data_IF_271459166339
#
_entry.id   IF_271459166339
#
_cell.length_a   1.000
_cell.length_b   1.000
_cell.length_c   1.000
_cell.angle_alpha   90.00
_cell.angle_beta   90.00
_cell.angle_gamma   90.00
#
_symmetry.space_group_name_H-M   'P 1'
#
loop_
_entity.id
_entity.type
_entity.pdbx_description
1 polymer ?
#
# COMPACT_ATOMS: atom_id res chain seq x y z
N UNK A 1 13.62 -7.67 16.16
CA UNK A 1 13.96 -6.44 16.79
C UNK A 1 12.49 -5.48 17.59
N UNK A 2 11.45 -5.31 16.16
CA UNK A 2 9.91 -4.37 16.23
C UNK A 2 9.05 -5.55 17.54
N UNK A 3 9.44 -6.93 17.22
CA UNK A 3 8.45 -7.59 18.40
C UNK A 3 8.89 -7.92 19.67
N UNK A 4 10.09 -7.53 19.94
CA UNK A 4 10.57 -7.29 21.55
C UNK A 4 10.64 -5.68 21.86
N UNK A 5 10.63 -5.19 20.85
CA UNK A 5 10.27 -3.40 21.65
C UNK A 5 8.49 -3.68 21.48
N UNK A 6 8.08 -4.29 21.01
CA UNK A 6 6.29 -4.37 21.52
C UNK A 6 6.77 -5.10 22.86
N UNK A 7 7.07 -5.84 23.15
CA UNK A 7 6.58 -6.78 24.35
C UNK A 7 7.44 -6.58 25.06
N UNK A 8 8.71 -5.50 25.06
CA UNK A 8 9.04 -4.62 26.23
C UNK A 8 8.73 -2.96 26.69
N UNK A 9 7.41 -2.80 25.21
CA UNK A 9 6.86 -1.09 25.42
C UNK A 9 7.78 -0.23 25.15
N UNK A 10 9.16 -0.40 24.40
CA UNK A 10 10.13 0.10 23.94
C UNK A 10 9.08 1.01 22.60
N UNK A 11 9.24 2.76 22.69
CA UNK A 11 9.27 3.11 21.60
C UNK A 11 10.38 3.37 21.05
N UNK A 12 10.50 2.64 19.52
CA UNK A 12 11.52 2.75 18.78
C UNK A 12 11.34 4.10 17.50
N UNK A 13 10.33 4.94 17.21
CA UNK A 13 10.46 6.02 16.56
C UNK A 13 10.09 5.15 14.87
N UNK A 14 9.36 4.09 14.66
CA UNK A 14 8.81 3.77 13.31
C UNK A 14 7.49 3.38 13.57
N UNK A 15 6.66 3.76 12.22
CA UNK A 15 5.56 3.30 11.85
C UNK A 15 5.87 2.27 11.04
N UNK A 16 4.52 1.28 10.66
CA UNK A 16 4.09 0.91 9.38
C UNK A 16 3.13 1.05 8.12
N UNK A 17 3.70 0.83 6.91
CA UNK A 17 3.34 1.00 5.63
C UNK A 17 1.79 -0.07 6.02
N UNK A 18 0.76 0.97 5.47
CA UNK A 18 -0.39 0.23 5.47
C UNK A 18 -0.32 -1.47 4.57
N UNK A 19 0.07 -1.13 3.52
CA UNK A 19 -0.19 -2.79 2.85
C UNK A 19 1.06 -3.87 3.53
N UNK A 20 1.92 -3.30 4.07
CA UNK A 20 2.96 -4.00 5.20
C UNK A 20 2.00 -4.93 5.91
N UNK A 21 0.87 -3.86 6.70
CA UNK A 21 0.46 -3.73 7.74
C UNK A 21 -0.81 -4.81 7.61
N UNK A 22 -1.09 -4.77 6.43
CA UNK A 22 -2.99 -5.37 5.53
C UNK A 22 -2.15 -7.13 5.93
N UNK A 23 -0.73 -6.95 4.61
CA UNK A 23 -0.21 -8.62 4.72
C UNK A 23 -0.19 -9.41 5.47
N UNK A 24 0.30 -8.86 6.50
CA UNK A 24 1.34 -9.37 8.21
C UNK A 24 -0.24 -10.05 8.83
N UNK A 25 -1.88 -8.99 8.27
CA UNK A 25 -2.78 -9.54 9.09
C UNK A 25 -3.36 -10.21 8.12
N UNK A 26 -2.91 -10.76 6.78
CA UNK A 26 -3.32 -11.71 5.77
C UNK A 26 -4.78 -11.09 5.53
N UNK A 27 -5.10 -9.81 5.31
CA UNK A 27 -6.15 -9.26 4.20
C UNK A 27 -5.46 -8.79 3.24
N UNK A 28 -6.76 -8.72 2.09
CA UNK A 28 -6.32 -8.63 0.86
C UNK A 28 -6.07 -7.14 0.28
N UNK A 29 -5.28 -6.59 -0.10
CA UNK A 29 -4.79 -5.18 -1.03
C UNK A 29 -5.70 -4.76 -2.22
N UNK A 30 -6.35 -3.64 -2.02
CA UNK A 30 -6.81 -2.88 -2.87
C UNK A 30 -6.43 -1.80 -2.96
N UNK A 31 -7.01 -1.11 -4.55
CA UNK A 31 -6.48 0.23 -4.85
C UNK A 31 -6.63 1.36 -4.01
N UNK A 32 -7.23 1.51 -2.84
CA UNK A 32 -7.36 2.48 -2.13
C UNK A 32 -6.62 2.05 -1.51
N UNK A 33 -5.79 0.82 -0.84
CA UNK A 33 -4.56 1.14 0.12
C UNK A 33 -3.33 0.98 -0.37
N UNK A 34 -3.16 1.57 -1.67
CA UNK A 34 -1.88 2.19 -2.11
C UNK A 34 -1.68 3.16 -2.39
N UNK A 35 -3.08 3.86 -1.99
CA UNK A 35 -2.71 5.49 -2.29
C UNK A 35 -1.31 6.08 -1.86
N UNK A 36 -0.87 5.81 -0.66
CA UNK A 36 0.01 6.66 0.05
C UNK A 36 1.40 6.03 -0.09
N UNK A 37 1.46 4.88 -0.32
CA UNK A 37 2.44 4.05 -1.19
C UNK A 37 3.28 4.28 -2.00
N UNK A 38 2.09 4.07 -2.94
CA UNK A 38 2.53 4.46 -4.76
C UNK A 38 1.55 5.27 -5.45
N UNK A 39 1.92 7.02 -5.05
CA UNK A 39 0.14 7.84 -5.44
C UNK A 39 0.54 7.67 -6.99
N UNK A 40 1.92 7.15 -7.49
CA UNK A 40 1.82 7.32 -9.39
C UNK A 40 0.78 6.18 -10.11
N UNK A 41 1.05 5.57 -9.29
CA UNK A 41 0.68 4.07 -10.01
C UNK A 41 -1.14 4.07 -9.22
N UNK A 42 -1.41 4.65 -8.36
CA UNK A 42 -2.88 4.41 -7.87
C UNK A 42 -3.50 5.66 -8.79
N UNK A 43 -2.72 6.79 -9.15
CA UNK A 43 -3.67 8.08 -9.97
C UNK A 43 -4.00 6.87 -11.86
N UNK A 44 -2.78 6.38 -12.03
CA UNK A 44 -2.79 6.06 -13.36
C UNK A 44 -3.75 4.86 -13.35
N UNK A 45 -3.44 4.02 -12.02
CA UNK A 45 -4.52 2.57 -11.98
C UNK A 45 -5.89 3.55 -11.99
N UNK A 46 -6.39 4.08 -11.23
CA UNK A 46 -7.80 5.36 -11.36
C UNK A 46 -8.02 5.35 -12.61
N UNK A 47 -7.13 6.28 -13.39
CA UNK A 47 -7.00 6.23 -14.30
C UNK A 47 -8.02 5.73 -15.97
N UNK A 48 -6.80 4.54 -15.78
CA UNK A 48 -7.46 3.16 -16.54
C UNK A 48 -8.58 2.94 -16.29
N UNK A 49 -9.09 2.95 -14.81
CA UNK A 49 -10.57 2.53 -14.52
C UNK A 49 -11.78 3.46 -14.80
N UNK A 50 -11.08 4.82 -14.75
CA UNK A 50 -12.29 5.45 -15.11
C UNK A 50 -12.49 5.84 -16.59
N UNK A 51 -11.51 5.98 -17.44
CA UNK A 51 -11.69 6.06 -18.87
C UNK A 51 -12.60 6.00 -19.87
N UNK A 52 -13.14 6.52 -20.97
CA UNK A 52 -14.00 6.55 -21.49
C UNK A 52 -13.94 4.57 -21.76
N UNK A 53 -15.43 3.81 -22.25
CA UNK A 53 -14.96 2.60 -22.44
C UNK A 53 -14.19 2.27 -24.21
N UNK A 54 -14.56 3.55 -24.76
CA UNK A 54 -14.29 3.40 -26.49
C UNK A 54 -13.18 3.59 -26.51
N UNK A 55 -12.64 4.61 -25.49
CA UNK A 55 -11.22 4.92 -25.57
C UNK A 55 -10.34 3.81 -25.46
N UNK A 56 -11.01 3.09 -24.56
CA UNK A 56 -10.05 1.84 -23.58
C UNK A 56 -9.97 0.67 -25.00
N UNK A 57 -11.11 0.89 -25.65
CA UNK A 57 -10.80 -0.64 -26.85
C UNK A 57 -10.68 0.04 -27.74
N UNK A 58 -10.14 1.39 -28.10
CA UNK A 58 -9.49 1.58 -29.31
C UNK A 58 -7.35 1.55 -28.99
N UNK A 59 -7.33 0.87 -28.18
CA UNK A 59 -5.79 0.21 -27.83
C UNK A 59 -4.95 1.95 -27.97
N UNK A 60 -5.48 2.69 -27.39
CA UNK A 60 -4.85 3.98 -27.37
C UNK A 60 -3.34 4.10 -26.55
N UNK A 61 -3.49 3.63 -25.32
CA UNK A 61 -2.64 3.50 -24.33
C UNK A 61 -1.92 2.04 -24.45
N UNK A 62 -1.73 1.15 -25.55
CA UNK A 62 -0.94 -0.11 -25.61
C UNK A 62 -0.65 -0.65 -25.03
N UNK A 63 -1.69 -0.91 -23.56
CA UNK A 63 -1.43 -1.56 -22.36
C UNK A 63 -1.89 -3.11 -22.77
N UNK A 64 -0.67 -4.28 -22.22
CA UNK A 64 -1.09 -5.24 -21.80
C UNK A 64 -0.73 -6.32 -20.83
N UNK A 65 -1.70 -7.25 -20.43
CA UNK A 65 -1.14 -8.05 -19.43
C UNK A 65 0.46 -8.14 -18.57
N UNK A 66 1.03 -7.11 -19.23
CA UNK A 66 2.52 -7.47 -19.26
C UNK A 66 3.18 -5.92 -18.74
N UNK A 67 4.00 -5.63 -17.79
CA UNK A 67 4.82 -4.24 -18.09
C UNK A 67 6.31 -4.52 -17.66
N UNK A 68 6.75 -3.25 -17.91
CA UNK A 68 8.54 -3.24 -17.51
C UNK A 68 8.94 -2.77 -16.13
N UNK A 69 9.53 -3.39 -15.95
CA UNK A 69 10.56 -2.83 -14.77
C UNK A 69 11.90 -2.29 -15.11
N UNK A 70 11.93 -1.14 -14.96
CA UNK A 70 13.28 -1.02 -15.06
C UNK A 70 14.46 -1.42 -13.96
N UNK A 71 15.84 -1.49 -14.08
CA UNK A 71 16.41 -1.40 -13.10
C UNK A 71 17.68 -0.86 -13.48
N UNK A 72 18.70 -0.29 -12.10
CA UNK A 72 19.82 0.11 -13.16
C UNK A 72 20.76 -0.76 -13.96
N UNK A 73 20.31 -1.86 -13.98
CA UNK A 73 21.09 -2.82 -14.83
C UNK A 73 20.59 -3.44 -16.14
N UNK A 74 19.06 -3.49 -16.05
CA UNK A 74 18.38 -4.49 -16.32
C UNK A 74 16.76 -3.58 -17.08
N UNK A 75 16.14 -3.69 -17.74
CA UNK A 75 14.68 -4.14 -18.55
C UNK A 75 13.97 -5.05 -18.29
N UNK A 76 13.50 -5.61 -18.05
CA UNK A 76 12.86 -7.02 -17.66
C UNK A 76 11.29 -6.49 -17.56
N UNK A 77 10.68 -7.55 -18.47
CA UNK A 77 8.79 -7.28 -19.08
C UNK A 77 8.58 -8.33 -17.45
N UNK A 78 8.11 -8.03 -16.75
CA UNK A 78 7.05 -9.04 -16.21
C UNK A 78 6.11 -9.20 -16.55
N UNK A 79 5.09 -10.42 -16.69
CA UNK A 79 4.00 -11.07 -16.91
C UNK A 79 3.48 -11.12 -16.07
N UNK A 80 2.23 -10.58 -16.16
CA UNK A 80 0.88 -10.21 -14.78
C UNK A 80 -0.07 -12.16 -15.04
N UNK A 81 0.02 -12.34 -16.31
CA UNK A 81 -0.29 -13.44 -16.44
C UNK A 81 0.09 -13.96 -17.32
N UNK A 82 -0.48 -15.69 -17.36
CA UNK A 82 0.24 -16.75 -18.60
C UNK A 82 -0.48 -15.45 -20.11
N UNK A 83 0.83 -15.93 -21.12
CA UNK A 83 0.55 -15.17 -22.00
C UNK A 83 -0.19 -13.27 -22.07
N UNK A 84 0.06 -12.72 -20.97
CA UNK A 84 -0.35 -11.42 -20.72
C UNK A 84 0.43 -10.77 -21.73
N UNK A 85 1.81 -11.01 -22.49
CA UNK A 85 2.23 -9.93 -23.65
C UNK A 85 1.17 -9.85 -24.82
N UNK A 86 0.16 -10.87 -24.71
CA UNK A 86 -0.55 -10.90 -25.97
C UNK A 86 -1.98 -10.56 -25.83
N UNK A 87 -2.52 -10.36 -24.44
CA UNK A 87 -3.52 -10.29 -24.23
C UNK A 87 -3.80 -8.45 -23.35
N UNK A 88 -4.26 -7.75 -24.70
CA UNK A 88 -4.89 -6.46 -24.83
C UNK A 88 -5.57 -6.10 -23.81
N UNK A 89 -5.13 -5.30 -23.25
CA UNK A 89 -6.40 -4.07 -21.85
C UNK A 89 -7.57 -2.88 -22.83
N UNK A 90 -8.71 -3.82 -22.64
CA UNK A 90 -9.94 -3.35 -22.97
C UNK A 90 -11.11 -3.14 -21.26
N UNK A 91 -11.99 -2.16 -22.21
CA UNK A 91 -12.81 -1.83 -21.29
C UNK A 91 -13.70 -3.31 -20.55
N UNK A 92 -13.63 -4.17 -20.44
CA UNK A 92 -14.30 -5.48 -20.27
C UNK A 92 -13.38 -6.20 -19.07
N UNK A 93 -12.01 -6.23 -19.67
CA UNK A 93 -10.68 -6.81 -19.13
C UNK A 93 -9.46 -5.85 -17.84
N UNK A 94 -9.90 -4.09 -18.10
CA UNK A 94 -9.31 -3.26 -17.40
C UNK A 94 -9.25 -3.29 -15.77
N UNK A 95 -10.46 -4.06 -15.11
CA UNK A 95 -10.13 -3.97 -13.66
C UNK A 95 -9.64 -5.19 -13.43
N UNK A 96 -9.25 -6.31 -14.09
CA UNK A 96 -8.94 -7.34 -13.58
C UNK A 96 -7.26 -7.06 -14.16
N UNK A 97 -6.64 -6.13 -14.88
CA UNK A 97 -5.65 -5.95 -15.40
C UNK A 97 -5.25 -5.24 -14.08
N UNK A 98 -6.00 -4.14 -13.46
CA UNK A 98 -5.12 -3.40 -12.80
C UNK A 98 -5.39 -4.24 -11.18
N UNK A 99 -6.06 -5.04 -11.07
CA UNK A 99 -6.10 -5.76 -9.93
C UNK A 99 -5.04 -6.85 -9.67
N UNK A 100 -4.22 -7.45 -10.96
CA UNK A 100 -3.01 -8.40 -10.96
C UNK A 100 -2.32 -7.28 -10.90
N UNK A 101 -1.69 -6.04 -11.23
CA UNK A 101 -0.75 -5.24 -11.33
C UNK A 101 -0.22 -4.87 -9.26
N UNK A 102 -1.60 -4.43 -9.15
CA UNK A 102 -1.47 -4.37 -7.08
C UNK A 102 -0.70 -5.40 -7.21
N UNK A 103 -1.64 -6.69 -7.11
CA UNK A 103 -0.94 -7.91 -6.50
C UNK A 103 0.29 -8.43 -6.93
N UNK A 104 0.82 -8.05 -7.55
CA UNK A 104 2.01 -8.10 -8.14
C UNK A 104 2.86 -7.11 -7.21
N UNK A 105 2.96 -6.17 -7.86
CA UNK A 105 3.71 -4.78 -7.20
C UNK A 105 3.59 -4.41 -5.88
N UNK A 106 2.80 -5.00 -5.06
CA UNK A 106 2.53 -5.32 -3.46
C UNK A 106 2.53 -6.16 -3.03
N UNK A 107 1.94 -7.27 -3.39
CA UNK A 107 2.16 -8.79 -2.34
C UNK A 107 2.96 -9.83 -2.79
N UNK A 108 3.00 -10.41 -4.47
CA UNK A 108 4.33 -10.71 -5.16
C UNK A 108 5.70 -10.64 -4.80
N UNK A 109 5.99 -9.32 -5.09
CA UNK A 109 7.02 -8.69 -5.31
C UNK A 109 8.26 -8.64 -4.11
N UNK A 110 7.12 -8.59 -2.89
CA UNK A 110 7.61 -8.75 -1.56
C UNK A 110 7.56 -9.91 -0.35
N UNK A 111 6.88 -11.31 -1.16
CA UNK A 111 6.09 -12.28 -0.49
C UNK A 111 7.08 -12.75 0.63
N UNK A 112 8.58 -12.99 -0.42
CA UNK A 112 9.42 -13.29 1.07
C UNK A 112 9.90 -12.63 2.27
N UNK A 113 9.94 -10.99 1.67
CA UNK A 113 10.22 -10.49 3.10
C UNK A 113 8.95 -10.17 4.32
N UNK A 114 7.86 -10.09 3.70
CA UNK A 114 6.90 -10.62 4.74
C UNK A 114 7.31 -12.12 5.16
N UNK A 115 7.11 -13.14 4.52
CA UNK A 115 7.44 -14.32 5.11
C UNK A 115 8.43 -14.21 5.96
N UNK A 116 9.66 -13.16 5.67
CA UNK A 116 10.78 -13.72 6.87
C UNK A 116 10.67 -12.96 7.89
N UNK A 117 9.87 -11.66 7.94
CA UNK A 117 9.59 -10.82 8.98
C UNK A 117 8.49 -11.30 9.97
N UNK A 118 7.11 -12.21 9.10
CA UNK A 118 6.49 -12.66 9.90
C UNK A 118 6.56 -13.89 10.87
N UNK A 119 7.73 -14.83 10.15
CA UNK A 119 8.20 -15.56 11.09
C UNK A 119 9.49 -15.12 12.08
N UNK A 120 10.08 -14.19 11.80
CA UNK A 120 11.00 -13.30 13.17
C UNK A 120 10.32 -12.95 13.90
N UNK A 121 9.32 -12.64 13.88
CA UNK A 121 8.06 -11.90 14.93
C UNK A 121 7.41 -13.03 15.38
N UNK A 122 7.56 -14.29 14.88
CA UNK A 122 6.46 -15.26 15.50
C UNK A 122 7.75 -15.97 16.35
N UNK A 123 8.95 -15.83 15.83
CA UNK A 123 10.13 -16.60 16.90
C UNK A 123 10.26 -15.86 18.42
N UNK A 124 9.89 -14.79 18.32
CA UNK A 124 10.14 -13.63 19.43
C UNK A 124 8.41 -13.75 20.36
N UNK A 125 7.62 -13.87 19.31
CA UNK A 125 6.15 -13.88 19.73
C UNK A 125 5.09 -15.40 20.33
N UNK A 126 4.46 -14.96 21.21
CA UNK A 126 2.89 -16.77 20.83
C UNK A 126 2.56 -16.11 19.83
N UNK A 127 2.12 -17.29 18.82
CA UNK A 127 0.66 -16.93 17.70
C UNK A 127 -0.38 -16.34 18.53
N UNK A 128 -0.74 -16.24 20.04
CA UNK A 128 -2.12 -15.40 20.60
C UNK A 128 -1.54 -13.89 20.12
N UNK A 129 -0.23 -13.49 20.61
CA UNK A 129 -0.02 -12.06 20.33
C UNK A 129 -0.18 -11.48 18.73
N UNK A 130 0.77 -12.44 17.78
CA UNK A 130 0.58 -11.90 16.53
C UNK A 130 -0.75 -11.78 16.35
N UNK A 131 -1.69 -12.85 16.09
CA UNK A 131 -3.27 -12.66 16.03
C UNK A 131 -3.73 -11.28 16.38
N UNK A 132 -3.57 -11.02 17.71
CA UNK A 132 -3.74 -10.03 18.56
C UNK A 132 -3.63 -8.38 17.89
N UNK A 133 -1.95 -8.38 17.55
CA UNK A 133 -1.33 -6.99 16.61
C UNK A 133 -2.03 -7.28 15.42
N UNK A 134 -2.05 -8.22 14.76
CA UNK A 134 -2.57 -7.82 13.17
C UNK A 134 -3.47 -8.16 12.65
N UNK A 135 -4.50 -9.20 13.57
CA UNK A 135 -5.86 -9.29 12.87
C UNK A 135 -6.83 -8.22 13.69
N UNK A 136 -6.60 -8.21 15.06
CA UNK A 136 -7.44 -6.83 16.31
C UNK A 136 -7.33 -5.93 15.96
N UNK A 137 -6.30 -5.25 16.37
CA UNK A 137 -5.71 -4.05 16.41
C UNK A 137 -5.72 -3.03 14.66
N UNK A 138 -5.98 -1.74 14.27
CA UNK A 138 -5.74 -1.12 13.44
C UNK A 138 -4.18 -0.21 13.33
N UNK A 139 -3.77 -0.16 12.32
CA UNK A 139 -2.49 0.22 11.61
C UNK A 139 -2.28 1.38 12.82
N UNK A 140 -3.11 2.26 13.22
CA UNK A 140 -2.87 3.64 13.78
C UNK A 140 -2.84 3.09 15.46
N UNK A 141 -3.36 2.17 15.58
CA UNK A 141 -3.07 1.36 17.03
C UNK A 141 -1.48 0.94 17.54
N UNK A 142 -1.62 0.17 16.33
CA UNK A 142 0.16 -0.73 16.00
C UNK A 142 1.20 0.74 16.53
N UNK A 143 1.05 1.57 15.71
CA UNK A 143 1.77 2.44 15.12
C UNK A 143 2.02 3.46 16.23
N UNK A 144 1.13 3.76 16.74
CA UNK A 144 1.02 4.75 18.38
C UNK A 144 1.61 3.82 19.68
N UNK A 145 1.98 2.42 19.42
CA UNK A 145 2.63 1.80 20.43
C UNK A 145 4.08 1.46 20.09
N UNK A 146 4.12 1.47 19.14
CA UNK A 146 5.95 1.45 18.41
C UNK A 146 6.50 3.20 18.08
N UNK A 147 5.91 4.13 17.86
CA UNK A 147 6.03 5.63 17.66
C UNK A 147 5.94 6.41 18.94
N UNK A 148 4.75 5.57 20.12
CA UNK A 148 4.73 6.46 20.69
C UNK A 148 3.65 7.77 20.75
N UNK A 149 3.22 8.31 21.99
CA UNK A 149 2.16 9.51 21.34
C UNK A 149 3.04 10.41 21.01
N UNK A 150 3.46 10.87 19.79
CA UNK A 150 3.92 11.74 19.55
C UNK A 150 3.51 13.37 19.87
N UNK A 151 4.18 13.80 19.76
CA UNK A 151 3.68 15.15 20.92
C UNK A 151 2.27 15.47 21.11
N UNK A 152 2.48 16.54 22.12
CA UNK A 152 1.08 17.31 22.46
C UNK A 152 0.88 17.83 21.03
N UNK A 153 -0.38 17.45 20.80
CA UNK A 153 -0.99 18.77 19.35
C UNK A 153 -1.16 20.07 20.38
N UNK A 154 -0.55 20.97 19.47
CA UNK A 154 -0.49 22.34 19.56
C UNK A 154 -1.54 22.64 18.51
N UNK A 155 -2.89 23.37 19.11
CA UNK A 155 -3.98 23.46 18.57
C UNK A 155 -3.25 25.10 17.86
N UNK A 156 -2.41 25.58 18.58
CA UNK A 156 -2.54 27.14 18.18
C UNK A 156 -0.90 27.27 16.88
N UNK A 157 -0.07 25.89 16.82
CA UNK A 157 0.65 25.35 15.65
C UNK A 157 0.09 25.09 14.37
N UNK A 158 -0.87 23.90 14.78
CA UNK A 158 -1.19 24.06 13.74
C UNK A 158 -2.60 25.08 13.02
N UNK A 159 -2.89 25.69 13.67
CA UNK A 159 -3.10 26.97 13.38
C UNK A 159 -2.58 27.95 12.67
N UNK A 160 -1.27 27.87 12.85
CA UNK A 160 -0.02 29.05 12.63
C UNK A 160 0.34 28.15 11.26
N UNK A 161 0.05 27.10 11.05
CA UNK A 161 0.44 26.13 9.98
C UNK A 161 -0.44 25.63 8.71
N UNK A 162 -1.74 25.92 8.80
CA UNK A 162 -2.56 25.52 8.10
C UNK A 162 -3.21 26.71 6.99
N UNK A 163 -3.43 26.49 5.97
CA UNK A 163 -3.68 27.47 4.67
C UNK A 163 -4.88 26.62 4.29
N UNK A 164 -6.31 28.23 4.32
CA UNK A 164 -7.22 28.06 4.17
C UNK A 164 -7.57 27.75 2.15
N UNK A 165 -8.39 27.49 1.82
CA UNK A 165 -8.86 27.19 0.50
C UNK A 165 -10.18 27.70 0.43
N UNK A 166 -10.53 28.66 0.18
CA UNK A 166 -12.34 29.04 -0.13
C UNK A 166 -12.75 29.29 1.07
N UNK A 167 -11.68 29.45 2.26
CA UNK A 167 -12.64 29.85 3.60
C UNK A 167 -12.04 30.70 4.34
N UNK A 168 -11.67 31.54 5.50
CA UNK A 168 -11.35 32.47 6.18
C UNK A 168 -10.77 31.96 7.20
N UNK A 169 -9.64 32.31 8.31
CA UNK A 169 -9.54 31.79 8.98
C UNK A 169 -11.34 32.28 10.43
N UNK A 170 -12.25 32.76 9.94
CA UNK A 170 -12.44 33.55 11.21
C UNK A 170 -14.32 33.30 10.50
N UNK A 171 -14.38 32.17 9.52
CA UNK A 171 -15.89 31.99 8.85
C UNK A 171 -16.09 30.83 9.83
N UNK A 172 -17.68 31.36 10.43
CA UNK A 172 -18.23 30.71 11.19
C UNK A 172 -19.27 29.46 10.68
#
# INVERSE_FOLDING_TARGET
MIALALMHKIQIGVVFDRVFFLQLAGKDISLEDIRDADPTLYSSSKHILEMDPETVDQDILSLTFAYDVEDLWSRTTVKLCPNGKYIVVNSKNRKEYVNLLIQHRFVTSIASQIAHFSQGFSDITTSSIKTFLFWSLYLEDLDKMLDGSGTVISVEDWKAHTNYNGYEENDH
#
